data_IF_375926024618
#
_entry.id   IF_375926024618
#
_cell.length_a   1.000
_cell.length_b   1.000
_cell.length_c   1.000
_cell.angle_alpha   90.00
_cell.angle_beta   90.00
_cell.angle_gamma   90.00
#
_symmetry.space_group_name_H-M   'P 1'
#
loop_
_entity.id
_entity.type
_entity.pdbx_description
1 polymer ?
#
# COMPACT_ATOMS: atom_id res chain seq x y z
N UNK A 1 -41.17 17.18 11.73
CA UNK A 1 -40.90 16.04 10.81
C UNK A 1 -39.31 16.22 10.49
N UNK A 2 -38.37 16.34 10.96
CA UNK A 2 -36.94 16.33 10.03
C UNK A 2 -36.51 15.34 9.68
N UNK A 3 -36.77 14.96 8.50
CA UNK A 3 -35.92 14.02 7.56
C UNK A 3 -34.05 14.07 8.08
N UNK A 4 -34.29 12.79 8.86
CA UNK A 4 -32.71 12.36 8.73
C UNK A 4 -32.37 12.15 7.25
N UNK A 5 -30.91 12.95 6.92
CA UNK A 5 -30.61 12.38 5.73
C UNK A 5 -29.42 11.71 6.50
N UNK A 6 -29.51 10.44 5.58
CA UNK A 6 -28.24 9.29 6.23
C UNK A 6 -27.46 9.91 5.47
N UNK A 7 -26.13 10.15 5.89
CA UNK A 7 -24.69 10.02 5.25
C UNK A 7 -24.31 9.33 4.83
N UNK A 8 -23.15 9.39 3.51
CA UNK A 8 -22.85 8.12 2.83
C UNK A 8 -22.13 7.63 2.93
N UNK A 9 -22.57 6.01 2.96
CA UNK A 9 -21.95 5.21 3.18
C UNK A 9 -20.88 4.91 3.87
N UNK A 10 -20.46 5.15 5.22
CA UNK A 10 -18.90 5.20 5.38
C UNK A 10 -18.32 4.05 4.91
N UNK A 11 -17.29 3.95 4.49
CA UNK A 11 -16.04 2.97 4.12
C UNK A 11 -15.68 2.43 5.33
N UNK A 12 -16.66 1.25 5.78
CA UNK A 12 -16.09 0.93 7.40
C UNK A 12 -14.61 0.43 6.67
N UNK A 13 -13.62 0.68 7.33
CA UNK A 13 -12.15 -0.12 7.26
C UNK A 13 -11.67 -1.61 7.87
N UNK A 14 -11.91 -2.34 7.34
CA UNK A 14 -11.34 -3.32 8.49
C UNK A 14 -10.71 -3.53 9.22
N UNK A 15 -10.57 -4.32 10.21
CA UNK A 15 -10.08 -4.28 11.72
C UNK A 15 -8.57 -4.26 11.48
N UNK A 16 -7.66 -3.40 12.25
CA UNK A 16 -6.71 -3.64 11.62
C UNK A 16 -5.66 -4.69 12.18
N UNK A 17 -5.16 -5.47 11.25
CA UNK A 17 -4.51 -6.64 11.13
C UNK A 17 -3.58 -7.07 12.66
N UNK A 18 -3.36 -8.37 12.79
CA UNK A 18 -2.22 -8.73 13.65
C UNK A 18 -0.77 -7.63 13.49
N UNK A 19 -0.70 -7.44 12.36
CA UNK A 19 0.69 -6.70 11.78
C UNK A 19 1.89 -7.71 11.98
N UNK A 20 1.21 -8.75 11.51
CA UNK A 20 2.51 -10.35 11.35
C UNK A 20 3.49 -9.98 10.31
N UNK A 21 2.73 -9.35 9.41
CA UNK A 21 3.28 -8.70 8.02
C UNK A 21 4.50 -7.88 8.24
N UNK A 22 4.76 -7.07 9.61
CA UNK A 22 5.77 -6.38 9.95
C UNK A 22 7.12 -6.77 9.98
N UNK A 23 7.21 -8.12 10.45
CA UNK A 23 8.20 -9.08 11.31
C UNK A 23 8.47 -9.71 10.22
N UNK A 24 8.60 -9.75 8.60
CA UNK A 24 9.02 -10.14 7.32
C UNK A 24 9.46 -9.48 6.50
N UNK A 25 10.14 -10.11 5.93
CA UNK A 25 10.91 -9.37 4.56
C UNK A 25 9.80 -8.96 3.44
N UNK A 26 9.66 -8.14 2.70
CA UNK A 26 8.53 -7.54 1.85
C UNK A 26 8.14 -8.47 0.20
N UNK A 27 10.04 -9.47 0.18
CA UNK A 27 9.94 -10.25 -0.96
C UNK A 27 8.97 -11.66 -0.39
N UNK A 28 9.14 -12.01 1.06
CA UNK A 28 8.08 -13.17 1.71
C UNK A 28 6.64 -12.80 1.81
N UNK A 29 6.21 -11.49 1.65
CA UNK A 29 4.72 -11.10 2.04
C UNK A 29 4.06 -12.07 0.59
N UNK A 30 2.92 -12.90 1.13
CA UNK A 30 1.58 -13.25 0.64
C UNK A 30 0.70 -12.05 0.12
N UNK A 31 -0.32 -12.10 -0.62
CA UNK A 31 -1.47 -11.73 -1.30
C UNK A 31 -1.93 -10.75 0.40
N UNK A 32 -2.51 -11.65 1.47
CA UNK A 32 -3.24 -11.61 2.76
C UNK A 32 -2.10 -10.37 3.55
N UNK A 33 -0.47 -10.47 3.00
CA UNK A 33 0.38 -9.45 3.98
C UNK A 33 0.46 -8.18 3.50
N UNK A 34 0.33 -8.39 1.84
CA UNK A 34 -0.01 -7.30 1.14
C UNK A 34 -1.22 -6.54 1.24
N UNK A 35 -2.41 -7.52 1.30
CA UNK A 35 -3.60 -6.66 1.89
C UNK A 35 -3.63 -6.14 3.45
N UNK A 36 -3.00 -6.74 4.24
CA UNK A 36 -3.20 -6.10 5.53
C UNK A 36 -2.17 -4.84 5.51
N UNK A 37 -1.15 -5.07 5.18
CA UNK A 37 -0.65 -3.89 4.78
C UNK A 37 -1.43 -2.07 3.85
N UNK A 38 -2.05 -2.36 3.07
CA UNK A 38 -3.20 -1.75 2.23
C UNK A 38 -3.65 -0.99 3.38
N UNK A 39 -4.39 -2.02 4.26
CA UNK A 39 -5.91 -1.58 4.95
C UNK A 39 -5.01 -0.85 6.24
N UNK A 40 -4.24 -1.16 6.74
CA UNK A 40 -3.31 -1.05 8.05
C UNK A 40 -3.18 0.68 7.92
N UNK A 41 -2.44 0.84 6.81
CA UNK A 41 -2.26 2.39 6.58
C UNK A 41 -3.32 3.02 5.46
N UNK A 42 -4.79 2.48 5.78
CA UNK A 42 -5.62 3.30 4.58
C UNK A 42 -5.43 3.47 3.30
N UNK A 43 -4.38 2.75 2.83
CA UNK A 43 -4.32 2.97 1.03
C UNK A 43 -5.64 2.33 0.30
N UNK A 44 -7.06 2.28 0.70
CA UNK A 44 -7.99 1.55 -0.02
C UNK A 44 -7.91 1.98 -1.49
N UNK A 45 -8.52 3.25 -2.14
CA UNK A 45 -7.71 2.73 -3.44
C UNK A 45 -6.75 1.93 -4.34
N UNK A 46 -5.40 1.91 -3.57
CA UNK A 46 -4.37 0.84 -3.69
C UNK A 46 -4.69 -0.19 -3.79
N UNK A 47 -5.92 -0.99 -3.15
CA UNK A 47 -6.61 -2.19 -2.70
C UNK A 47 -6.50 -3.04 -3.92
N UNK A 48 -7.50 -2.61 -4.82
CA UNK A 48 -8.30 -2.83 -6.12
C UNK A 48 -6.87 -3.29 -7.04
N UNK A 49 -6.26 -2.31 -7.15
CA UNK A 49 -4.85 -3.05 -7.90
C UNK A 49 -3.97 -4.00 -6.92
N UNK A 50 -3.86 -3.94 -5.84
CA UNK A 50 -2.57 -4.98 -5.47
C UNK A 50 -3.08 -5.99 -4.82
N UNK A 51 -5.05 -6.36 -5.10
CA UNK A 51 -5.63 -7.49 -4.51
C UNK A 51 -4.73 -8.80 -4.98
N UNK A 52 -4.53 -8.96 -6.09
CA UNK A 52 -3.19 -10.16 -6.49
C UNK A 52 -2.10 -9.71 -6.26
N UNK A 53 -1.44 -8.74 -5.70
CA UNK A 53 0.30 -8.74 -5.88
C UNK A 53 0.46 -9.29 -4.30
N UNK A 54 1.38 -10.09 -4.72
CA UNK A 54 2.19 -10.40 -3.40
C UNK A 54 3.61 -9.51 -3.11
N UNK A 55 4.37 -9.44 -1.89
CA UNK A 55 5.21 -9.24 -1.93
C UNK A 55 6.50 -8.19 -2.93
N UNK A 56 7.03 -9.32 -3.94
CA UNK A 56 7.71 -9.67 -4.73
C UNK A 56 7.04 -8.38 -6.01
N UNK A 57 5.60 -9.02 -6.29
CA UNK A 57 5.39 -7.50 -7.38
C UNK A 57 5.28 -6.13 -6.57
N UNK A 58 4.65 -6.35 -5.48
CA UNK A 58 4.34 -5.18 -4.80
C UNK A 58 5.78 -4.05 -4.68
N UNK A 59 6.84 -4.86 -4.51
CA UNK A 59 8.14 -3.91 -4.43
C UNK A 59 8.52 -3.64 -5.82
N UNK A 60 8.52 -4.18 -6.67
CA UNK A 60 8.65 -3.81 -8.31
C UNK A 60 7.96 -2.61 -8.71
N UNK A 61 6.49 -2.42 -8.17
CA UNK A 61 5.67 -1.73 -8.43
C UNK A 61 6.55 -0.52 -7.45
N UNK A 62 6.83 -0.34 -6.79
CA UNK A 62 7.53 0.46 -5.71
C UNK A 62 8.64 1.05 -6.51
N UNK A 63 9.76 0.19 -7.22
CA UNK A 63 10.94 0.32 -7.52
C UNK A 63 10.52 0.92 -8.47
N UNK A 64 9.37 1.19 -9.56
CA UNK A 64 8.92 1.36 -10.74
C UNK A 64 8.86 2.99 -10.59
N UNK A 65 7.71 2.80 -9.59
CA UNK A 65 6.97 4.60 -9.22
C UNK A 65 8.32 5.16 -8.23
N UNK A 66 9.54 4.71 -7.73
CA UNK A 66 10.81 5.25 -7.13
C UNK A 66 11.39 5.80 -8.24
N UNK A 67 11.50 5.19 -8.87
CA UNK A 67 12.39 6.07 -9.68
C UNK A 67 12.49 6.86 -11.48
N UNK A 68 10.71 6.59 -11.59
CA UNK A 68 10.06 7.73 -12.25
C UNK A 68 8.43 8.13 -12.16
N UNK A 69 8.36 9.24 -10.66
CA UNK A 69 7.42 8.92 -10.45
C UNK A 69 6.36 9.63 -10.94
N UNK A 70 6.33 10.37 -12.21
CA UNK A 70 5.48 11.01 -13.14
C UNK A 70 4.54 9.98 -14.02
N UNK A 71 5.47 9.41 -14.85
CA UNK A 71 5.38 8.36 -15.75
C UNK A 71 5.15 7.16 -15.58
N UNK A 72 5.06 6.68 -13.93
CA UNK A 72 4.52 5.60 -13.61
C UNK A 72 3.18 6.09 -12.48
N UNK A 73 3.15 6.97 -12.33
CA UNK A 73 1.30 7.45 -12.07
C UNK A 73 0.68 7.87 -13.06
N UNK A 74 1.07 8.20 -14.25
CA UNK A 74 0.37 7.90 -15.21
C UNK A 74 -0.10 6.69 -15.71
N UNK A 75 0.84 5.69 -15.90
CA UNK A 75 0.72 4.44 -16.31
C UNK A 75 -0.25 3.72 -15.12
N UNK A 76 0.54 3.70 -13.89
CA UNK A 76 -1.02 3.32 -13.15
C UNK A 76 -2.35 3.80 -13.21
N UNK A 77 -2.37 5.51 -13.58
CA UNK A 77 -3.95 5.76 -13.45
C UNK A 77 -4.63 4.98 -15.52
N UNK A 78 -3.86 5.27 -16.05
CA UNK A 78 -4.38 3.76 -16.79
C UNK A 78 -4.84 2.80 -16.75
N UNK A 79 -3.62 2.12 -16.29
CA UNK A 79 -4.29 0.67 -15.78
C UNK A 79 -5.27 0.50 -15.11
N UNK A 80 -5.52 1.37 -13.87
CA UNK A 80 -6.27 1.22 -12.54
C UNK A 80 -7.90 2.02 -13.59
N UNK A 81 -7.72 2.15 -14.99
CA UNK A 81 -8.92 2.65 -15.33
C UNK A 81 -9.50 1.77 -16.59
N UNK A 82 -8.25 1.24 -17.05
CA UNK A 82 -8.43 0.50 -18.20
C UNK A 82 -9.07 -1.48 -17.76
N UNK A 83 -8.79 -1.67 -16.67
CA UNK A 83 -8.73 -3.01 -16.12
C UNK A 83 -9.29 -2.71 -14.86
N UNK A 84 -9.67 -2.09 -13.57
CA UNK A 84 -10.32 -1.88 -12.83
C UNK A 84 -11.98 -0.49 -12.81
N UNK A 85 -11.92 -0.14 -14.22
CA UNK A 85 -13.05 0.76 -13.97
C UNK A 85 -12.56 2.44 -13.28
N UNK A 86 -11.28 2.05 -12.61
CA UNK A 86 -11.21 3.47 -11.34
C UNK A 86 -10.49 4.69 -12.30
N UNK A 87 -11.98 6.02 -12.24
CA UNK A 87 -11.51 6.65 -13.44
C UNK A 87 -10.52 7.83 -12.38
N UNK A 88 -9.96 7.51 -11.37
CA UNK A 88 -9.25 8.80 -10.48
C UNK A 88 -8.55 7.82 -9.47
N UNK A 89 -6.96 7.84 -9.58
CA UNK A 89 -5.96 7.92 -8.82
C UNK A 89 -5.75 9.16 -8.38
N UNK A 90 -6.00 9.60 -7.04
CA UNK A 90 -5.59 10.92 -6.80
C UNK A 90 -4.10 10.93 -6.40
N UNK A 91 -3.37 11.83 -7.14
CA UNK A 91 -1.96 11.93 -6.77
C UNK A 91 -1.35 12.18 -5.30
N UNK A 92 -2.20 12.31 -4.15
CA UNK A 92 -2.17 12.45 -3.37
C UNK A 92 -1.64 10.59 -2.77
N UNK A 93 -2.98 10.00 -3.12
CA UNK A 93 -3.32 8.43 -2.67
C UNK A 93 -1.99 7.95 -3.38
N UNK A 94 -1.49 7.91 -4.60
CA UNK A 94 -0.29 7.38 -5.28
C UNK A 94 1.25 7.68 -4.20
N UNK A 95 1.13 9.38 -4.33
CA UNK A 95 2.43 9.69 -3.23
C UNK A 95 1.83 9.28 -1.59
N UNK A 96 1.23 8.92 -1.02
CA UNK A 96 0.77 7.92 0.29
C UNK A 96 1.35 6.82 0.07
N UNK A 97 0.56 6.07 -0.68
CA UNK A 97 1.01 4.72 -0.92
C UNK A 97 2.77 4.28 -0.78
N UNK A 98 3.45 5.32 -1.70
CA UNK A 98 5.03 4.97 -2.13
C UNK A 98 5.22 5.67 -0.95
N UNK A 99 5.14 6.44 0.06
CA UNK A 99 6.17 7.25 1.21
C UNK A 99 5.76 5.80 2.47
N UNK A 100 4.45 5.49 2.30
CA UNK A 100 4.56 4.38 3.57
C UNK A 100 5.22 2.90 3.01
N UNK A 101 5.17 2.79 1.51
CA UNK A 101 6.49 1.31 0.81
C UNK A 101 7.54 1.89 1.82
N UNK A 102 8.44 3.03 1.07
CA UNK A 102 9.45 3.45 1.41
C UNK A 102 9.95 3.37 2.54
N UNK A 103 8.97 4.00 3.76
CA UNK A 103 9.00 3.73 5.27
C UNK A 103 9.25 2.65 5.91
N UNK A 104 8.27 1.55 5.40
CA UNK A 104 8.22 0.42 5.56
C UNK A 104 9.86 -0.30 5.44
N UNK A 105 10.68 0.05 4.51
CA UNK A 105 11.77 -0.65 3.79
C UNK A 105 12.99 0.12 4.52
N UNK A 106 12.49 1.38 4.81
CA UNK A 106 13.58 1.91 5.75
C UNK A 106 13.98 1.56 7.14
N UNK A 107 12.25 1.28 8.24
CA UNK A 107 12.28 0.77 8.97
C UNK A 107 13.25 -0.52 9.16
N UNK A 108 12.67 -1.47 8.53
CA UNK A 108 13.60 -2.94 8.23
C UNK A 108 15.36 -2.44 7.94
N UNK A 109 15.94 -1.94 7.20
CA UNK A 109 17.17 -1.98 6.90
C UNK A 109 17.72 -1.42 8.28
N UNK A 110 17.06 -0.48 9.23
CA UNK A 110 17.58 -0.12 10.37
C UNK A 110 17.17 -1.04 11.51
N UNK A 111 16.56 -1.70 11.53
CA UNK A 111 16.52 -3.14 12.43
C UNK A 111 17.72 -4.39 12.67
N UNK A 112 17.88 -4.18 10.95
CA UNK A 112 18.87 -5.24 10.49
C UNK A 112 19.93 -4.67 11.36
N UNK A 113 20.48 -3.27 11.04
CA UNK A 113 21.51 -2.82 11.24
C UNK A 113 21.68 -2.56 13.08
N UNK A 114 20.86 -2.45 13.60
CA UNK A 114 21.05 -2.64 15.18
C UNK A 114 21.30 -4.34 15.63
N UNK A 115 20.40 -5.39 15.22
CA UNK A 115 20.80 -6.25 15.47
C UNK A 115 22.29 -7.23 15.01
N UNK A 116 23.02 -6.72 14.39
CA UNK A 116 23.99 -6.48 13.60
C UNK A 116 24.96 -5.87 14.91
N UNK A 117 24.79 -5.14 15.66
CA UNK A 117 25.83 -3.96 16.84
C UNK A 117 25.22 -4.44 18.22
N UNK A 118 24.42 -5.06 18.11
CA UNK A 118 24.24 -5.79 19.62
C UNK A 118 24.49 -7.14 19.62
N UNK A 119 25.23 -7.90 18.58
CA UNK A 119 25.55 -9.10 18.11
C UNK A 119 26.79 -8.64 18.55
N UNK A 120 28.15 -7.84 18.18
CA UNK A 120 29.14 -7.56 18.84
C UNK A 120 29.61 -6.91 19.93
#
# INVERSE_FOLDING_TARGET
PQQRHTDPKEHTYPPKSNGFYLTKEIHSWSEDDVMNFMNDNKLYPMTKLCRNMNGTKLYELYRDSDQNSVVAHNLLKEDLKGVYGIDLLPRYTYLSFIGELREHLRRRNRTIQTDIVDKI
#
